data_IF_890387248801
#
_entry.id   IF_890387248801
#
_cell.length_a   1.000
_cell.length_b   1.000
_cell.length_c   1.000
_cell.angle_alpha   90.00
_cell.angle_beta   90.00
_cell.angle_gamma   90.00
#
_symmetry.space_group_name_H-M   'P 1'
#
loop_
_entity.id
_entity.type
_entity.pdbx_description
1 polymer ?
#
# COMPACT_ATOMS: atom_id res chain seq x y z
N UNK A 1 9.98 1.61 -5.54
CA UNK A 1 8.97 0.64 -6.06
C UNK A 1 9.10 -0.68 -5.04
N UNK A 2 7.60 -0.66 -4.64
CA UNK A 2 7.29 -2.32 -3.65
C UNK A 2 7.24 -3.75 -4.94
N UNK A 3 7.63 -4.23 -5.10
CA UNK A 3 7.68 -5.44 -5.65
C UNK A 3 7.21 -6.64 -5.19
N UNK A 4 6.29 -7.29 -5.08
CA UNK A 4 4.93 -8.39 -4.12
C UNK A 4 5.47 -9.56 -4.99
N UNK A 5 5.60 -10.86 -4.34
CA UNK A 5 5.43 -12.16 -5.24
C UNK A 5 3.90 -12.50 -4.96
N UNK A 6 3.26 -12.35 -6.22
CA UNK A 6 2.14 -12.92 -6.76
C UNK A 6 2.01 -14.10 -7.34
N UNK A 7 1.85 -15.39 -7.04
CA UNK A 7 1.52 -16.70 -7.95
C UNK A 7 2.83 -17.30 -8.10
N UNK A 8 4.22 -17.59 -7.15
CA UNK A 8 5.26 -17.86 -7.00
C UNK A 8 6.11 -17.59 -8.29
N UNK A 9 5.89 -16.17 -8.77
CA UNK A 9 7.07 -15.68 -9.67
C UNK A 9 7.84 -14.68 -9.01
N UNK A 10 9.03 -14.74 -8.86
CA UNK A 10 10.00 -13.49 -8.32
C UNK A 10 10.90 -13.25 -8.95
N UNK A 11 11.03 -11.88 -8.81
CA UNK A 11 12.12 -11.32 -10.02
C UNK A 11 13.46 -11.08 -9.72
N UNK A 12 13.62 -11.29 -8.31
CA UNK A 12 14.86 -10.84 -8.01
C UNK A 12 16.30 -10.64 -8.72
N UNK A 13 16.32 -12.07 -8.96
CA UNK A 13 17.56 -12.27 -10.04
C UNK A 13 17.86 -11.55 -11.36
N UNK A 14 16.50 -11.42 -12.13
CA UNK A 14 16.54 -10.05 -12.87
C UNK A 14 16.72 -8.91 -12.61
N UNK A 15 16.12 -8.10 -11.18
CA UNK A 15 16.65 -6.88 -10.90
C UNK A 15 17.96 -7.13 -10.54
N UNK A 16 18.61 -7.85 -10.10
CA UNK A 16 20.06 -7.91 -9.37
C UNK A 16 21.11 -8.24 -11.02
N UNK A 17 20.30 -8.85 -11.71
CA UNK A 17 21.22 -8.47 -13.19
C UNK A 17 21.21 -7.29 -13.57
N UNK A 18 20.19 -6.39 -13.63
CA UNK A 18 19.82 -5.28 -14.10
C UNK A 18 20.58 -4.03 -13.08
N UNK A 19 20.74 -4.49 -12.01
CA UNK A 19 21.68 -3.73 -11.24
C UNK A 19 22.92 -3.74 -10.79
N UNK A 20 23.73 -5.12 -11.59
CA UNK A 20 25.38 -4.92 -12.16
C UNK A 20 25.62 -4.58 -12.97
N UNK A 21 24.41 -4.50 -13.98
CA UNK A 21 24.33 -4.36 -15.45
C UNK A 21 24.23 -2.07 -15.00
N UNK A 22 23.90 -1.96 -14.37
CA UNK A 22 23.18 0.13 -13.83
C UNK A 22 22.46 0.02 -14.90
N UNK A 23 21.48 -1.31 -15.09
CA UNK A 23 20.19 -0.64 -16.34
C UNK A 23 19.20 -0.39 -15.17
N UNK A 24 19.20 -0.97 -13.79
CA UNK A 24 17.87 -0.75 -12.72
C UNK A 24 17.80 0.95 -12.39
N UNK A 25 16.91 1.62 -13.37
CA UNK A 25 17.03 2.78 -12.97
C UNK A 25 15.23 3.24 -12.03
N UNK A 26 15.60 2.25 -11.13
CA UNK A 26 14.41 2.13 -9.92
C UNK A 26 14.69 1.97 -8.69
N UNK A 27 14.23 2.26 -7.57
CA UNK A 27 14.53 1.06 -6.36
C UNK A 27 13.68 0.33 -6.20
N UNK A 28 14.34 -1.20 -5.87
CA UNK A 28 13.25 -2.42 -6.17
C UNK A 28 13.21 -2.52 -4.34
N UNK A 29 12.17 -2.61 -4.01
CA UNK A 29 11.76 -3.10 -2.44
C UNK A 29 11.43 -4.73 -2.77
N UNK A 30 11.49 -5.55 -2.43
CA UNK A 30 10.85 -7.00 -2.96
C UNK A 30 10.36 -7.62 -1.49
N UNK A 31 9.48 -8.28 -2.11
CA UNK A 31 8.32 -9.22 -0.73
C UNK A 31 8.23 -10.48 -1.19
N UNK A 32 8.91 -11.64 -1.24
CA UNK A 32 8.50 -12.78 -1.13
C UNK A 32 7.52 -13.49 -0.71
N UNK A 33 6.90 -14.70 -1.19
CA UNK A 33 5.74 -15.20 -0.42
C UNK A 33 6.23 -15.46 0.60
N UNK A 34 5.38 -15.28 1.76
CA UNK A 34 5.86 -15.91 3.57
C UNK A 34 5.88 -17.81 3.27
N UNK A 35 5.30 -17.86 2.56
CA UNK A 35 5.25 -19.57 2.67
C UNK A 35 6.91 -20.01 2.32
N UNK A 36 7.85 -19.59 1.75
CA UNK A 36 8.93 -19.52 1.78
C UNK A 36 9.94 -20.00 3.35
N UNK A 37 10.64 -21.03 2.92
CA UNK A 37 11.34 -21.24 4.43
C UNK A 37 12.05 -19.76 5.18
N UNK A 38 12.34 -20.01 6.46
CA UNK A 38 13.05 -19.13 7.00
C UNK A 38 14.64 -18.81 6.84
N UNK A 39 15.47 -19.92 6.40
CA UNK A 39 16.69 -19.56 5.93
C UNK A 39 16.79 -18.74 4.56
N UNK A 40 15.93 -19.30 3.68
CA UNK A 40 15.44 -18.54 2.12
C UNK A 40 15.61 -17.05 3.00
N UNK A 41 14.44 -16.22 3.38
CA UNK A 41 14.68 -15.32 3.73
C UNK A 41 16.20 -14.56 4.27
N UNK A 42 16.61 -15.70 4.82
CA UNK A 42 17.86 -14.93 5.88
C UNK A 42 18.95 -14.49 4.53
N UNK A 43 18.93 -15.41 3.77
CA UNK A 43 19.99 -15.67 2.37
C UNK A 43 19.42 -14.18 1.60
N UNK A 44 18.34 -14.17 1.52
CA UNK A 44 17.98 -13.04 0.82
C UNK A 44 17.82 -11.68 1.31
N UNK A 45 17.89 -11.66 2.44
CA UNK A 45 18.91 -10.26 3.39
C UNK A 45 19.89 -10.10 2.99
N UNK A 46 20.55 -11.32 3.55
CA UNK A 46 22.28 -10.95 3.51
C UNK A 46 22.58 -10.56 1.62
N UNK A 47 22.39 -11.32 0.66
CA UNK A 47 22.15 -11.14 -0.65
C UNK A 47 21.72 -10.08 -1.13
N UNK A 48 20.66 -9.19 -1.20
CA UNK A 48 20.39 -8.17 -1.45
C UNK A 48 19.67 -7.00 -0.15
N UNK A 49 20.88 -5.99 -0.04
CA UNK A 49 20.83 -4.78 0.69
C UNK A 49 21.93 -3.63 0.13
N UNK A 50 21.27 -3.40 -0.71
CA UNK A 50 21.68 -1.91 -1.85
C UNK A 50 20.82 -1.21 -1.43
N UNK A 51 20.75 0.17 -1.51
CA UNK A 51 19.76 1.13 -1.77
C UNK A 51 18.81 0.96 -2.80
N UNK A 52 19.23 0.08 -3.44
CA UNK A 52 18.86 -0.08 -5.18
C UNK A 52 17.88 -0.84 -5.40
N UNK A 53 18.03 -1.90 -4.24
CA UNK A 53 17.66 -3.55 -4.60
C UNK A 53 17.70 -4.37 -2.96
N UNK A 54 16.85 -4.42 -2.09
CA UNK A 54 16.61 -4.89 -1.03
C UNK A 54 15.87 -5.42 -0.55
N UNK A 55 15.14 -6.78 0.03
CA UNK A 55 14.31 -7.42 0.67
C UNK A 55 13.63 -6.46 1.81
N UNK A 56 12.78 -6.48 1.25
CA UNK A 56 11.46 -5.18 2.21
C UNK A 56 11.05 -6.36 3.44
N UNK A 57 10.53 -7.69 2.91
CA UNK A 57 9.95 -8.40 3.84
C UNK A 57 9.01 -9.81 2.95
N UNK A 58 7.95 -10.33 4.50
CA UNK A 58 7.26 -11.69 3.65
C UNK A 58 6.17 -11.52 3.20
N UNK A 59 5.23 -11.12 1.82
CA UNK A 59 4.77 -11.28 1.65
C UNK A 59 3.51 -12.53 1.85
N UNK A 60 2.04 -11.85 2.61
CA UNK A 60 1.43 -13.36 2.70
C UNK A 60 -0.18 -12.60 2.14
N UNK A 61 -1.25 -13.49 2.09
CA UNK A 61 -2.33 -13.41 2.06
C UNK A 61 -3.45 -13.89 3.04
N UNK A 62 -3.66 -13.04 3.55
CA UNK A 62 -4.70 -13.80 4.98
C UNK A 62 -6.45 -13.83 4.30
N UNK A 63 -6.97 -13.17 3.44
CA UNK A 63 -8.07 -13.22 2.52
C UNK A 63 -8.19 -13.12 1.22
N UNK A 64 -9.25 -12.94 0.49
CA UNK A 64 -9.68 -12.72 -0.70
C UNK A 64 -10.24 -11.10 -0.47
N UNK A 65 -11.49 -10.67 -1.47
CA UNK A 65 -11.61 -9.25 -1.62
C UNK A 65 -13.31 -9.50 -0.91
N UNK A 66 -14.30 -8.50 -0.09
CA UNK A 66 -15.12 -8.49 0.20
C UNK A 66 -16.59 -8.44 -1.22
N UNK A 67 -15.61 -7.90 -1.92
CA UNK A 67 -16.52 -7.64 -3.33
C UNK A 67 -17.03 -8.74 -4.09
N UNK A 68 -15.74 -10.29 -3.78
CA UNK A 68 -15.96 -11.36 -4.15
C UNK A 68 -16.51 -12.37 -3.11
N UNK A 69 -17.28 -11.84 -1.99
CA UNK A 69 -17.26 -12.32 -0.98
C UNK A 69 -16.56 -13.25 -0.38
N UNK A 70 -14.79 -12.83 -0.71
CA UNK A 70 -13.71 -14.30 -0.21
C UNK A 70 -12.76 -13.28 0.90
N UNK A 71 -13.20 -12.39 1.16
CA UNK A 71 -12.75 -11.23 2.33
C UNK A 71 -13.56 -11.82 3.81
N UNK A 72 -12.36 -11.93 4.73
CA UNK A 72 -12.40 -12.57 6.17
C UNK A 72 -13.15 -11.50 6.89
N UNK A 73 -14.26 -11.39 7.20
CA UNK A 73 -15.41 -10.58 7.89
C UNK A 73 -15.32 -11.12 9.36
N UNK A 74 -15.58 -9.90 10.03
CA UNK A 74 -15.85 -9.97 11.92
C UNK A 74 -17.19 -10.54 11.99
N UNK A 75 -18.28 -9.64 11.06
CA UNK A 75 -19.27 -10.15 11.11
C UNK A 75 -19.78 -10.42 9.77
N UNK A 76 -21.38 -11.15 9.54
CA UNK A 76 -22.03 -11.75 8.36
C UNK A 76 -21.49 -10.91 7.05
N UNK A 77 -21.60 -11.30 6.11
CA UNK A 77 -22.15 -10.19 5.22
C UNK A 77 -24.06 -10.23 4.79
N UNK A 78 -24.05 -8.87 4.63
CA UNK A 78 -25.52 -8.24 4.55
C UNK A 78 -26.42 -9.59 3.79
N UNK A 79 -25.61 -9.60 2.97
CA UNK A 79 -26.22 -10.58 1.70
C UNK A 79 -26.07 -11.76 1.62
N UNK A 80 -25.15 -12.29 2.20
CA UNK A 80 -25.06 -13.56 3.08
C UNK A 80 -25.55 -13.97 4.12
N UNK A 81 -26.15 -13.99 4.85
CA UNK A 81 -26.60 -14.29 6.58
C UNK A 81 -25.63 -15.70 6.50
N UNK A 82 -25.06 -15.78 7.51
CA UNK A 82 -24.24 -17.13 8.32
C UNK A 82 -22.72 -17.37 7.32
N UNK A 83 -22.90 -16.40 6.84
CA UNK A 83 -21.18 -16.36 6.16
C UNK A 83 -20.27 -15.37 6.24
N UNK A 84 -19.16 -15.38 6.66
CA UNK A 84 -18.30 -14.65 6.43
C UNK A 84 -16.78 -14.25 5.74
N UNK A 85 -16.95 -15.58 5.04
CA UNK A 85 -15.41 -15.39 4.35
C UNK A 85 -15.02 -16.37 4.84
N UNK A 86 -13.92 -16.87 4.76
CA UNK A 86 -12.54 -18.06 5.24
C UNK A 86 -11.53 -17.33 4.51
N UNK A 87 -10.17 -17.56 5.74
CA UNK A 87 -8.15 -17.17 5.57
C UNK A 87 -8.19 -18.32 4.46
N UNK A 88 -7.40 -17.34 3.97
CA UNK A 88 -6.61 -18.46 2.43
C UNK A 88 -5.79 -19.38 3.17
N UNK A 89 -5.07 -18.75 3.95
CA UNK A 89 -4.03 -19.41 5.17
C UNK A 89 -4.23 -20.25 6.10
N UNK A 90 -3.88 -21.37 6.63
CA UNK A 90 -4.41 -21.14 8.03
C UNK A 90 -3.36 -20.49 8.83
N UNK A 91 -4.67 -19.80 9.91
CA UNK A 91 -4.10 -18.91 10.43
C UNK A 91 -2.80 -18.86 11.68
N UNK A 92 -3.48 -20.50 12.07
CA UNK A 92 -2.34 -20.92 13.29
C UNK A 92 -0.37 -21.27 12.56
N UNK A 93 -0.53 -21.03 10.94
CA UNK A 93 0.46 -21.38 10.57
C UNK A 93 0.90 -19.92 10.11
N UNK A 94 0.14 -19.15 9.67
CA UNK A 94 0.84 -17.65 9.51
C UNK A 94 1.19 -16.94 10.73
N UNK A 95 0.28 -17.03 11.85
CA UNK A 95 1.08 -16.60 13.25
C UNK A 95 2.67 -17.09 13.35
N UNK A 96 2.76 -18.29 13.17
CA UNK A 96 4.16 -18.81 13.48
C UNK A 96 4.73 -17.77 12.82
N UNK A 97 4.26 -17.99 11.51
CA UNK A 97 6.11 -17.36 10.57
C UNK A 97 5.53 -15.85 10.75
N UNK A 98 4.81 -15.30 11.20
CA UNK A 98 5.14 -13.65 11.27
C UNK A 98 6.19 -13.91 12.99
N UNK A 99 5.47 -14.26 13.52
CA UNK A 99 6.35 -14.09 14.66
C UNK A 99 8.13 -14.77 14.73
N UNK A 100 7.97 -15.99 13.74
CA UNK A 100 9.90 -16.26 13.18
C UNK A 100 9.98 -15.04 12.23
N UNK A 101 9.47 -14.67 11.15
CA UNK A 101 9.92 -13.78 10.21
C UNK A 101 10.40 -12.20 11.05
N UNK A 102 9.19 -11.83 11.98
CA UNK A 102 9.78 -10.24 13.30
C UNK A 102 11.09 -11.04 13.99
N UNK A 103 11.29 -12.24 14.62
CA UNK A 103 11.97 -12.50 15.18
C UNK A 103 13.47 -12.26 14.30
N UNK A 104 13.54 -12.18 13.48
CA UNK A 104 14.75 -12.16 12.42
C UNK A 104 14.81 -10.64 11.74
N UNK A 105 14.04 -9.67 12.46
CA UNK A 105 13.85 -8.25 11.82
C UNK A 105 13.57 -8.38 10.53
N UNK A 106 12.75 -9.38 9.98
CA UNK A 106 12.10 -9.24 8.32
C UNK A 106 10.77 -9.33 9.00
N UNK A 107 10.12 -8.03 8.28
CA UNK A 107 8.91 -7.31 7.94
C UNK A 107 7.86 -8.26 7.20
N UNK A 108 6.44 -8.47 7.83
CA UNK A 108 6.03 -9.04 7.16
C UNK A 108 4.54 -7.82 6.06
N UNK A 109 4.46 -8.55 5.13
CA UNK A 109 3.46 -7.63 4.41
C UNK A 109 1.95 -8.40 4.28
N UNK A 110 1.25 -8.04 5.24
CA UNK A 110 -0.05 -8.82 5.08
C UNK A 110 -1.27 -8.45 4.24
N UNK A 111 -1.79 -9.28 2.99
CA UNK A 111 -3.13 -8.75 2.11
C UNK A 111 -4.16 -9.18 3.35
N UNK A 112 -4.69 -8.18 4.00
CA UNK A 112 -6.54 -8.07 4.24
C UNK A 112 -6.77 -7.12 3.88
N UNK A 113 -8.65 -7.66 3.38
CA UNK A 113 -9.31 -6.67 2.55
C UNK A 113 -10.35 -6.34 3.43
N UNK A 114 -10.88 -7.66 4.33
CA UNK A 114 -12.17 -7.65 5.12
C UNK A 114 -11.59 -7.46 6.16
N UNK A 115 -12.32 -7.06 7.60
CA UNK A 115 -12.59 -6.31 8.29
C UNK A 115 -11.94 -7.97 9.68
N UNK A 116 -12.28 -8.67 9.27
CA UNK A 116 -11.84 -10.28 10.28
C UNK A 116 -10.44 -10.00 9.71
N UNK A 117 -9.66 -9.72 8.19
CA UNK A 117 -8.62 -10.27 7.88
C UNK A 117 -7.71 -9.40 8.63
N UNK A 118 -8.33 -7.71 8.91
CA UNK A 118 -6.98 -6.85 9.43
C UNK A 118 -6.92 -7.30 10.73
N UNK A 119 -8.07 -7.61 11.15
CA UNK A 119 -7.83 -7.87 12.82
C UNK A 119 -7.14 -8.99 13.17
N UNK A 120 -7.34 -10.13 12.02
CA UNK A 120 -5.99 -11.38 12.49
C UNK A 120 -4.66 -10.60 11.98
N UNK A 121 -4.37 -9.82 11.55
CA UNK A 121 -3.07 -9.08 10.87
C UNK A 121 -2.54 -8.79 12.02
N UNK A 122 -3.71 -7.56 12.82
CA UNK A 122 -3.36 -7.03 14.32
C UNK A 122 -2.87 -7.50 15.05
N UNK A 123 -3.62 -8.58 15.46
CA UNK A 123 -3.37 -10.18 16.57
C UNK A 123 -2.50 -10.28 16.20
N UNK A 124 -1.66 -10.83 15.47
CA UNK A 124 -0.49 -11.21 15.21
C UNK A 124 0.82 -10.70 14.95
N UNK A 125 0.66 -9.66 14.57
CA UNK A 125 1.89 -8.29 14.47
C UNK A 125 1.45 -8.21 15.63
N UNK A 126 1.04 -7.72 17.00
CA UNK A 126 0.93 -7.47 18.04
C UNK A 126 1.35 -8.22 19.11
N UNK A 127 1.61 -9.64 18.73
CA UNK A 127 2.04 -10.53 19.25
C UNK A 127 3.62 -10.89 19.38
N UNK A 128 3.80 -10.85 18.06
CA UNK A 128 5.02 -10.92 17.38
C UNK A 128 5.87 -9.80 18.20
N UNK A 129 5.35 -8.13 18.21
CA UNK A 129 6.10 -7.26 19.48
C UNK A 129 5.77 -7.58 20.53
N UNK A 130 5.03 -8.08 20.92
CA UNK A 130 5.02 -8.35 22.45
C UNK A 130 5.82 -9.38 22.96
N UNK A 131 6.29 -10.57 22.27
CA UNK A 131 7.05 -11.67 23.07
C UNK A 131 8.42 -10.87 22.66
N UNK A 132 8.96 -9.99 21.77
CA UNK A 132 10.23 -9.47 21.91
C UNK A 132 10.72 -8.45 21.77
N UNK A 133 9.70 -7.44 22.07
CA UNK A 133 10.22 -6.05 22.22
C UNK A 133 10.70 -5.42 20.80
N UNK A 134 10.42 -5.91 19.72
CA UNK A 134 10.63 -5.71 18.35
C UNK A 134 10.09 -3.73 17.98
N UNK A 135 10.32 -2.59 19.05
CA UNK A 135 9.83 -1.63 18.53
C UNK A 135 10.55 -1.55 16.83
N UNK A 136 11.09 -1.97 16.43
CA UNK A 136 11.80 -1.89 14.82
C UNK A 136 11.56 -2.45 13.61
N UNK A 137 10.26 -3.37 13.57
CA UNK A 137 9.72 -4.48 12.62
C UNK A 137 8.44 -3.61 11.98
N UNK A 138 9.08 -2.78 10.67
CA UNK A 138 7.37 -1.75 10.01
C UNK A 138 7.01 -2.97 9.11
N UNK A 139 5.91 -4.01 9.77
CA UNK A 139 5.05 -4.28 9.42
C UNK A 139 3.81 -4.01 8.75
N UNK A 140 3.14 -4.23 7.91
CA UNK A 140 2.38 -3.56 6.63
C UNK A 140 1.06 -4.66 6.40
N UNK A 141 0.18 -3.89 6.77
CA UNK A 141 -1.27 -4.50 6.18
C UNK A 141 -1.51 -3.31 4.54
N UNK A 142 -1.63 -4.50 3.83
CA UNK A 142 -2.34 -4.19 2.25
C UNK A 142 -3.86 -3.97 2.41
N UNK A 143 -4.00 -3.38 1.56
CA UNK A 143 -5.76 -2.99 0.93
C UNK A 143 -6.57 -2.04 2.17
N UNK A 144 -6.99 -2.97 2.92
CA UNK A 144 -8.04 -2.44 4.24
C UNK A 144 -9.32 -1.95 3.68
N UNK A 145 -9.84 -2.75 2.59
CA UNK A 145 -11.07 -2.56 2.31
C UNK A 145 -12.15 -2.19 3.18
N UNK A 146 -12.15 -2.85 4.02
CA UNK A 146 -12.92 -2.77 5.28
C UNK A 146 -12.20 -2.47 6.89
N UNK A 147 -12.69 -1.95 7.43
CA UNK A 147 -12.18 -1.70 8.81
C UNK A 147 -12.84 -1.65 9.87
N UNK A 148 -12.97 -2.77 10.88
CA UNK A 148 -13.84 -2.42 12.02
C UNK A 148 -13.49 -1.21 13.26
N UNK A 149 -13.99 -0.97 13.88
CA UNK A 149 -14.07 0.37 14.50
C UNK A 149 -13.27 0.47 15.23
N UNK A 150 -13.04 -0.86 16.30
CA UNK A 150 -12.19 -1.17 17.41
C UNK A 150 -10.70 -1.36 16.87
N UNK A 151 -10.09 -1.10 15.71
CA UNK A 151 -9.15 -1.77 15.23
C UNK A 151 -8.57 -0.26 15.12
N UNK A 152 -9.27 0.24 14.30
CA UNK A 152 -8.39 1.55 14.06
C UNK A 152 -7.29 2.33 14.83
N UNK A 153 -7.08 2.16 16.29
CA UNK A 153 -6.36 3.06 17.18
C UNK A 153 -5.05 1.82 17.15
N UNK A 154 -5.31 0.43 16.86
CA UNK A 154 -4.55 -0.40 16.76
C UNK A 154 -3.49 -0.29 16.49
N UNK A 155 -3.45 0.20 14.63
CA UNK A 155 -2.26 0.25 13.72
C UNK A 155 -1.20 1.79 14.08
N UNK A 156 -1.37 2.43 15.22
CA UNK A 156 -0.89 3.62 15.81
C UNK A 156 -0.31 2.79 16.94
N UNK A 157 -0.76 1.98 17.84
CA UNK A 157 -0.50 1.44 18.86
C UNK A 157 0.87 0.37 18.68
N UNK A 158 0.71 -0.14 17.45
CA UNK A 158 1.54 -1.17 17.40
C UNK A 158 2.06 -0.80 16.06
N UNK A 159 2.77 -0.03 15.67
CA UNK A 159 3.50 0.77 14.31
C UNK A 159 3.06 0.13 14.03
N UNK A 160 2.07 -0.26 12.94
CA UNK A 160 1.37 -1.26 12.07
C UNK A 160 1.43 -0.01 10.83
N UNK A 161 1.87 0.05 9.51
CA UNK A 161 1.87 0.52 8.87
C UNK A 161 0.62 0.50 7.85
N UNK A 162 -0.29 1.28 7.55
CA UNK A 162 -1.46 1.15 6.65
C UNK A 162 -1.06 0.96 5.04
N UNK A 163 -1.16 -0.13 3.96
CA UNK A 163 -0.75 0.56 2.78
C UNK A 163 -1.97 0.14 2.02
N UNK A 164 -2.88 1.70 1.58
CA UNK A 164 -4.31 1.55 0.79
C UNK A 164 -3.85 2.04 -1.01
N UNK A 165 -4.88 1.55 -1.16
CA UNK A 165 -4.67 1.47 -2.86
C UNK A 165 -6.27 2.26 -3.24
N UNK A 166 -6.22 3.54 -3.30
CA UNK A 166 -7.45 4.41 -3.56
C UNK A 166 -7.87 4.12 -4.65
N UNK A 167 -6.98 3.90 -5.70
CA UNK A 167 -7.96 3.63 -7.22
C UNK A 167 -8.72 1.82 -7.09
N UNK A 168 -8.57 1.36 -6.13
CA UNK A 168 -9.60 -0.10 -6.13
C UNK A 168 -10.88 0.04 -5.76
N UNK A 169 -11.01 1.04 -4.99
CA UNK A 169 -12.69 1.84 -4.61
C UNK A 169 -13.27 2.43 -6.03
N UNK A 170 -12.79 2.48 -7.08
CA UNK A 170 -13.21 3.49 -8.56
C UNK A 170 -13.35 2.21 -9.08
N UNK A 171 -12.64 1.10 -9.08
CA UNK A 171 -12.72 -0.42 -9.85
C UNK A 171 -14.48 -0.56 -10.50
N UNK A 172 -15.29 -0.56 -9.93
CA UNK A 172 -16.82 -0.35 -9.86
C UNK A 172 -17.42 1.11 -9.96
N UNK A 173 -19.02 1.09 -10.48
CA UNK A 173 -19.35 2.06 -10.71
C UNK A 173 -19.87 2.51 -9.30
N UNK A 174 -19.79 3.77 -9.01
CA UNK A 174 -20.05 4.41 -7.81
C UNK A 174 -21.37 4.93 -7.51
N UNK A 175 -22.68 5.05 -8.89
CA UNK A 175 -24.03 4.88 -8.57
C UNK A 175 -24.36 4.24 -7.41
N UNK A 176 -24.31 2.98 -7.84
CA UNK A 176 -24.21 1.81 -6.75
C UNK A 176 -23.52 1.27 -6.46
N UNK A 177 -22.57 1.65 -5.51
CA UNK A 177 -21.07 0.67 -5.03
C UNK A 177 -21.75 -0.41 -4.78
N UNK A 178 -21.31 -1.29 -5.06
CA UNK A 178 -21.62 -2.87 -4.38
C UNK A 178 -21.42 -3.05 -2.95
N UNK A 179 -20.39 -2.42 -2.11
CA UNK A 179 -20.10 -2.29 -1.24
C UNK A 179 -21.13 -2.28 0.07
N UNK A 180 -22.37 -1.47 -0.61
CA UNK A 180 -23.11 -1.23 0.37
C UNK A 180 -24.03 -2.57 0.74
N UNK A 181 -24.36 -2.87 -0.48
CA UNK A 181 -25.18 -4.37 -0.25
C UNK A 181 -24.55 -5.25 0.61
N UNK A 182 -23.19 -5.77 0.31
CA UNK A 182 -22.17 -6.50 0.66
C UNK A 182 -22.17 -5.94 2.14
N UNK A 183 -21.58 -4.89 2.60
CA UNK A 183 -22.00 -4.61 4.02
C UNK A 183 -22.97 -3.75 4.87
N UNK A 184 -23.58 -3.02 4.18
CA UNK A 184 -24.35 -2.17 4.26
C UNK A 184 -23.48 -0.86 5.14
N UNK A 185 -24.66 0.22 4.60
CA UNK A 185 -24.38 1.18 5.10
C UNK A 185 -23.00 1.51 5.86
N UNK A 186 -23.67 1.21 7.28
CA UNK A 186 -22.53 1.88 8.49
C UNK A 186 -21.50 0.98 8.15
N UNK A 187 -21.63 -0.31 8.25
CA UNK A 187 -19.75 -0.82 7.64
C UNK A 187 -19.32 -0.01 6.50
N UNK A 188 -19.44 0.25 5.39
CA UNK A 188 -19.09 0.63 4.42
C UNK A 188 -18.43 2.20 4.99
N UNK A 189 -19.22 3.24 6.03
CA UNK A 189 -18.66 4.09 6.36
C UNK A 189 -16.49 4.24 6.55
N UNK A 190 -16.03 3.11 6.93
CA UNK A 190 -15.09 2.61 7.20
C UNK A 190 -14.36 1.53 5.89
N UNK A 191 -14.66 1.69 4.85
CA UNK A 191 -14.13 1.22 3.13
C UNK A 191 -13.28 2.14 3.14
N UNK A 192 -11.73 1.57 2.69
CA UNK A 192 -10.44 2.51 2.55
C UNK A 192 -10.40 3.31 3.48
N UNK A 193 -9.96 3.36 4.79
CA UNK A 193 -10.35 3.97 5.50
C UNK A 193 -9.11 5.18 6.07
N UNK A 194 -8.35 5.59 4.52
CA UNK A 194 -7.07 5.98 4.86
C UNK A 194 -6.99 7.64 5.58
N UNK A 195 -7.99 7.97 5.70
CA UNK A 195 -8.20 9.10 6.69
C UNK A 195 -8.32 9.22 7.74
N UNK A 196 -9.32 8.18 8.74
CA UNK A 196 -9.77 8.07 9.53
C UNK A 196 -8.45 7.07 9.69
N UNK A 197 -7.40 6.35 9.61
CA UNK A 197 -6.06 5.74 10.05
C UNK A 197 -5.66 6.85 10.16
N UNK A 198 -4.77 7.97 9.66
CA UNK A 198 -4.14 9.07 9.42
C UNK A 198 -4.32 9.76 10.22
N UNK A 199 -5.79 10.13 10.74
CA UNK A 199 -6.08 11.03 12.29
C UNK A 199 -5.76 10.40 13.49
N UNK A 200 -5.77 8.87 13.53
CA UNK A 200 -5.19 7.69 14.52
C UNK A 200 -4.08 8.23 14.72
N UNK A 201 -3.02 8.75 13.88
CA UNK A 201 -1.76 8.43 14.36
C UNK A 201 -1.19 7.41 13.31
N UNK A 202 -1.90 6.53 13.10
CA UNK A 202 -1.25 5.11 11.94
C UNK A 202 -0.33 5.79 10.43
N UNK A 203 0.65 5.33 10.04
CA UNK A 203 1.41 5.55 9.35
C UNK A 203 0.81 4.87 7.99
N UNK A 204 0.23 5.91 7.01
CA UNK A 204 -0.58 5.65 5.54
C UNK A 204 0.12 5.44 4.74
N UNK A 205 0.48 4.83 3.90
CA UNK A 205 1.72 4.70 2.72
C UNK A 205 0.17 4.46 1.72
N UNK A 206 0.39 5.19 0.14
CA UNK A 206 -0.50 4.76 -0.53
C UNK A 206 0.60 4.45 -2.19
N UNK A 207 -0.32 3.44 -2.50
CA UNK A 207 0.16 2.53 -4.20
C UNK A 207 -0.95 2.08 -5.14
N UNK A 208 -0.84 1.57 -6.03
CA UNK A 208 -1.46 1.31 -7.06
C UNK A 208 -1.76 -0.44 -7.34
N UNK A 209 -0.63 -1.06 -6.49
CA UNK A 209 -1.43 -2.85 -6.70
C UNK A 209 -0.98 -3.18 -8.47
N UNK A 210 -0.23 -2.06 -9.25
CA UNK A 210 0.18 -2.72 -10.53
C UNK A 210 0.07 -3.63 -10.46
N UNK A 211 -0.23 -4.85 -11.38
CA UNK A 211 -1.07 -4.48 -12.41
C UNK A 211 -2.70 -4.72 -11.72
N UNK A 212 -3.01 -4.96 -10.60
CA UNK A 212 -4.74 -4.58 -10.53
C UNK A 212 -4.92 -3.46 -11.27
N UNK A 213 -4.47 -1.92 -10.91
CA UNK A 213 -5.27 -1.17 -11.76
C UNK A 213 -3.77 -0.35 -12.54
N UNK A 214 -3.85 0.17 -13.22
CA UNK A 214 -2.31 1.69 -13.63
C UNK A 214 -1.69 1.71 -13.31
N UNK A 215 -0.25 1.99 -13.00
CA UNK A 215 1.00 1.87 -12.35
C UNK A 215 0.72 3.96 -12.73
N UNK A 216 -0.39 4.48 -12.79
CA UNK A 216 -0.23 6.13 -13.02
C UNK A 216 -0.28 7.01 -11.54
N UNK A 217 0.89 7.16 -11.03
CA UNK A 217 0.54 7.56 -9.43
C UNK A 217 -0.20 8.84 -9.47
N UNK A 218 -0.44 9.89 -10.80
CA UNK A 218 -1.67 10.86 -10.56
C UNK A 218 -3.07 10.51 -10.54
N UNK A 219 -3.38 9.37 -10.96
CA UNK A 219 -4.51 8.92 -10.82
C UNK A 219 -4.95 8.37 -9.09
N UNK A 220 -3.73 7.47 -8.59
CA UNK A 220 -3.68 7.41 -7.26
C UNK A 220 -3.67 8.68 -6.21
N UNK A 221 -3.15 9.73 -6.79
CA UNK A 221 -3.39 11.05 -6.49
C UNK A 221 -4.98 11.52 -6.20
N UNK A 222 -5.41 11.64 -7.56
CA UNK A 222 -6.49 12.02 -7.75
C UNK A 222 -7.81 11.26 -7.32
N UNK A 223 -7.77 9.61 -6.99
CA UNK A 223 -8.71 8.83 -6.23
C UNK A 223 -8.68 9.17 -5.05
N UNK A 224 -7.51 9.38 -4.16
CA UNK A 224 -7.16 10.09 -2.69
C UNK A 224 -7.61 10.96 -2.15
N UNK A 225 -8.13 12.06 -3.55
CA UNK A 225 -8.14 13.61 -3.19
C UNK A 225 -9.76 13.23 -3.36
N UNK A 226 -10.21 13.00 -4.50
CA UNK A 226 -11.60 12.98 -4.79
C UNK A 226 -12.62 12.12 -4.27
N UNK A 227 -11.93 10.81 -4.02
CA UNK A 227 -12.85 9.52 -4.41
C UNK A 227 -13.64 10.01 -5.05
N UNK A 228 -13.52 10.13 -6.56
CA UNK A 228 -14.45 9.66 -8.16
C UNK A 228 -13.98 9.11 -8.62
N UNK A 229 -14.79 8.74 -9.54
CA UNK A 229 -14.48 8.22 -11.07
C UNK A 229 -13.73 9.13 -11.47
N UNK A 230 -13.13 8.39 -12.56
CA UNK A 230 -12.66 9.48 -13.79
C UNK A 230 -13.29 10.41 -14.41
N UNK A 231 -14.53 10.65 -14.57
CA UNK A 231 -15.69 10.95 -14.83
C UNK A 231 -16.38 12.24 -14.09
N UNK A 232 -15.60 11.86 -12.64
CA UNK A 232 -15.94 12.98 -11.50
C UNK A 232 -17.03 12.49 -10.83
N UNK A 233 -17.69 11.03 -10.67
CA UNK A 233 -18.96 10.92 -10.12
C UNK A 233 -18.62 9.48 -9.36
N UNK A 234 -19.24 9.86 -8.21
CA UNK A 234 -20.31 10.78 -7.95
C UNK A 234 -20.13 11.96 -7.19
N UNK A 235 -20.68 12.86 -7.56
CA UNK A 235 -20.72 14.64 -7.03
C UNK A 235 -20.43 14.33 -5.80
N UNK A 236 -19.56 15.46 -5.24
CA UNK A 236 -18.62 15.66 -3.79
C UNK A 236 -17.90 14.19 -3.69
N UNK A 237 -17.72 13.42 -4.30
CA UNK A 237 -17.07 12.08 -3.88
C UNK A 237 -17.62 11.06 -2.55
N UNK A 238 -17.58 9.77 -3.04
CA UNK A 238 -17.90 8.75 -2.36
C UNK A 238 -17.41 8.45 -0.80
N UNK A 239 -18.13 8.80 0.02
CA UNK A 239 -17.45 8.89 2.12
C UNK A 239 -16.54 9.79 1.83
N UNK A 240 -16.99 11.10 1.45
CA UNK A 240 -16.24 12.27 1.17
C UNK A 240 -15.55 12.56 3.11
N UNK A 241 -15.91 12.11 3.98
CA UNK A 241 -15.13 12.00 5.62
C UNK A 241 -13.48 11.36 5.04
N UNK A 242 -13.33 10.94 4.07
CA UNK A 242 -11.90 9.94 3.93
C UNK A 242 -11.13 10.64 2.78
N UNK A 243 -11.43 11.59 2.55
CA UNK A 243 -10.64 12.32 1.32
C UNK A 243 -9.56 12.96 2.07
N UNK A 244 -8.18 12.73 1.40
CA UNK A 244 -7.22 13.63 1.55
C UNK A 244 -6.98 14.61 1.11
N UNK A 245 -6.41 15.70 1.47
CA UNK A 245 -6.09 16.98 0.87
C UNK A 245 -4.70 16.99 0.02
N UNK A 246 -4.32 17.65 -1.01
CA UNK A 246 -3.19 17.49 -1.91
C UNK A 246 -2.18 16.68 -1.03
N UNK A 247 -1.88 17.64 0.12
CA UNK A 247 -0.64 17.79 0.97
C UNK A 247 -0.56 16.20 1.38
N UNK A 248 -1.67 15.70 2.28
CA UNK A 248 -1.55 14.43 2.45
C UNK A 248 -1.78 13.01 1.75
N UNK A 249 -1.63 13.53 0.81
CA UNK A 249 -2.01 12.36 -0.63
C UNK A 249 -0.46 12.48 -1.25
N UNK A 250 -0.14 13.69 -1.33
CA UNK A 250 1.40 13.56 -1.66
C UNK A 250 2.92 12.80 -0.86
N UNK A 251 2.11 13.02 0.74
CA UNK A 251 2.81 12.59 1.90
C UNK A 251 2.99 10.82 1.65
N UNK A 252 1.62 10.52 1.19
CA UNK A 252 1.04 9.15 1.37
C UNK A 252 2.04 8.71 -0.04
N UNK A 253 2.37 9.05 -0.66
CA UNK A 253 2.97 8.84 -1.88
C UNK A 253 4.69 8.73 -2.24
N UNK A 254 5.29 9.87 -0.89
CA UNK A 254 6.16 10.13 -0.93
C UNK A 254 7.34 9.96 0.81
N UNK A 255 6.70 10.61 1.73
CA UNK A 255 7.25 10.22 2.89
C UNK A 255 7.09 9.36 3.71
N UNK A 256 5.70 8.75 3.80
CA UNK A 256 5.26 7.46 4.23
C UNK A 256 5.71 6.12 3.34
N UNK A 257 5.71 6.24 2.14
CA UNK A 257 6.46 5.07 1.63
C UNK A 257 8.10 5.53 1.39
N UNK A 258 8.30 6.21 1.73
CA UNK A 258 10.18 6.20 2.36
C UNK A 258 10.33 5.62 3.68
N UNK A 259 9.33 5.81 4.68
CA UNK A 259 9.35 5.10 5.97
C UNK A 259 8.99 4.14 6.28
N UNK A 260 7.98 3.12 5.40
CA UNK A 260 7.78 2.04 5.21
C UNK A 260 8.75 1.04 4.30
N UNK A 261 9.67 1.50 3.73
CA UNK A 261 10.96 1.25 3.42
C UNK A 261 12.21 1.43 3.86
N UNK A 262 11.82 2.10 5.15
CA UNK A 262 13.30 2.36 5.92
C UNK A 262 14.19 3.37 5.22
N UNK A 263 13.76 4.22 4.36
CA UNK A 263 14.53 5.26 3.42
C UNK A 263 14.49 6.56 3.75
N UNK A 264 13.77 6.43 4.40
CA UNK A 264 12.88 7.98 5.23
C UNK A 264 14.31 9.13 5.07
N UNK A 265 15.40 8.24 5.57
CA UNK A 265 16.61 9.62 5.68
C UNK A 265 17.46 9.46 4.81
N UNK A 266 17.03 9.05 3.28
CA UNK A 266 17.68 9.05 2.34
C UNK A 266 16.84 9.47 0.85
N UNK A 267 15.55 9.54 1.44
CA UNK A 267 14.31 9.51 -0.04
C UNK A 267 13.16 10.30 0.76
N UNK A 268 11.98 10.85 0.06
CA UNK A 268 10.78 11.10 0.44
C UNK A 268 10.71 12.40 0.84
N UNK A 269 11.71 13.30 0.72
CA UNK A 269 11.64 14.61 0.66
C UNK A 269 12.98 15.47 -0.07
N UNK A 270 12.96 16.91 -0.22
CA UNK A 270 13.64 17.69 -0.95
C UNK A 270 14.50 18.14 0.03
N UNK A 271 15.71 17.35 1.15
CA UNK A 271 16.68 17.96 1.78
C UNK A 271 18.09 17.61 1.54
N UNK A 272 18.88 18.65 1.94
CA UNK A 272 20.16 18.45 1.76
C UNK A 272 20.87 17.46 2.17
N UNK A 273 21.19 16.34 1.64
CA UNK A 273 21.96 15.41 2.38
C UNK A 273 20.91 13.91 1.78
N UNK A 274 20.01 14.10 1.20
CA UNK A 274 19.05 13.00 0.93
C UNK A 274 18.89 12.64 -1.14
N UNK A 275 19.04 12.14 -1.29
CA UNK A 275 19.24 11.18 -2.90
C UNK A 275 18.68 12.59 -4.00
N UNK A 276 18.67 12.69 -4.39
CA UNK A 276 18.32 13.90 -5.89
C UNK A 276 17.41 12.90 -6.64
N UNK A 277 15.89 12.41 -5.72
CA UNK A 277 14.74 11.45 -6.89
C UNK A 277 13.90 12.99 -6.75
N UNK A 278 13.77 13.51 -8.09
CA UNK A 278 12.76 14.54 -8.29
C UNK A 278 12.27 14.69 -9.22
N UNK A 279 10.39 14.78 -9.15
CA UNK A 279 9.65 14.94 -10.11
C UNK A 279 9.23 16.23 -10.79
N UNK A 280 9.55 16.84 -12.00
CA UNK A 280 9.07 18.20 -11.75
C UNK A 280 7.50 17.73 -12.44
N UNK A 281 6.79 18.42 -12.03
CA UNK A 281 5.19 18.62 -12.52
C UNK A 281 5.23 19.87 -14.00
N UNK A 282 4.28 19.97 -14.97
CA UNK A 282 3.88 20.33 -16.11
C UNK A 282 3.06 21.90 -15.27
N UNK A 283 2.40 21.57 -14.06
CA UNK A 283 1.59 22.36 -13.29
C UNK A 283 1.96 22.61 -12.06
N UNK A 284 1.65 23.36 -11.45
CA UNK A 284 2.11 23.61 -9.52
C UNK A 284 0.07 22.78 -9.10
N UNK A 285 0.20 21.74 -8.60
CA UNK A 285 -0.40 20.84 -8.20
C UNK A 285 -1.61 21.43 -6.47
N UNK A 286 -0.80 22.22 -6.38
CA UNK A 286 -1.28 23.03 -5.09
C UNK A 286 -2.47 23.99 -5.54
N UNK A 287 -2.32 24.64 -6.66
CA UNK A 287 -3.15 25.60 -7.09
C UNK A 287 -4.11 25.36 -8.34
N UNK A 288 -4.07 24.13 -8.85
CA UNK A 288 -5.09 23.57 -9.80
C UNK A 288 -5.77 22.87 -9.16
N UNK A 289 -7.81 23.10 -10.25
CA UNK A 289 -8.38 22.47 -9.16
C UNK A 289 -8.30 21.06 -8.81
N UNK A 290 -8.78 20.24 -7.76
CA UNK A 290 -8.42 18.89 -7.74
C UNK A 290 -9.30 18.34 -8.67
N UNK A 291 -9.79 18.33 -9.13
CA UNK A 291 -11.01 17.48 -10.27
C UNK A 291 -10.13 17.64 -11.50
N UNK A 292 -9.19 18.36 -12.01
CA UNK A 292 -8.32 18.29 -13.27
C UNK A 292 -6.24 18.14 -12.57
N UNK A 293 -6.60 17.29 -11.72
CA UNK A 293 -5.24 17.06 -11.77
C UNK A 293 -4.48 15.58 -12.20
N UNK A 294 -5.69 14.85 -12.88
CA UNK A 294 -5.56 14.11 -14.48
C UNK A 294 -4.41 14.92 -15.10
N UNK A 295 -4.86 16.29 -15.37
CA UNK A 295 -4.34 17.39 -16.52
C UNK A 295 -2.79 17.27 -16.70
N UNK A 296 -2.65 17.08 -15.14
CA UNK A 296 -0.80 17.24 -14.46
C UNK A 296 -0.29 16.27 -15.87
N UNK A 297 0.61 16.62 -16.11
CA UNK A 297 2.08 15.39 -16.38
C UNK A 297 3.13 15.51 -16.05
N UNK A 298 3.94 14.94 -15.70
CA UNK A 298 5.25 14.58 -15.35
C UNK A 298 6.35 15.19 -16.77
N UNK A 299 6.99 16.17 -16.30
CA UNK A 299 7.79 16.52 -17.43
C UNK A 299 9.08 16.60 -17.37
N UNK A 300 10.05 15.96 -16.07
CA UNK A 300 10.83 15.91 -16.03
C UNK A 300 11.01 14.69 -14.66
N UNK A 301 11.80 13.35 -14.79
CA UNK A 301 12.02 12.76 -13.65
C UNK A 301 13.96 12.49 -13.52
N UNK A 302 14.18 12.77 -12.58
CA UNK A 302 15.32 12.79 -11.97
C UNK A 302 15.65 11.46 -10.66
N UNK A 303 16.32 10.46 -11.34
CA UNK A 303 16.62 9.49 -10.09
C UNK A 303 18.39 9.27 -9.83
N UNK A 304 18.38 9.59 -8.46
CA UNK A 304 19.48 9.53 -8.17
C UNK A 304 20.52 10.53 -8.82
N UNK A 305 20.05 11.81 -8.89
CA UNK A 305 20.40 13.20 -9.74
C UNK A 305 20.71 13.04 -11.23
N UNK A 306 20.55 11.82 -11.66
CA UNK A 306 20.36 11.44 -13.10
C UNK A 306 19.25 11.59 -13.46
N UNK A 307 18.83 12.25 -14.49
CA UNK A 307 17.64 12.79 -15.65
C UNK A 307 17.11 11.49 -16.11
N UNK A 308 15.97 10.89 -16.05
CA UNK A 308 16.06 9.39 -16.40
C UNK A 308 14.88 9.77 -17.51
N UNK A 309 14.08 10.43 -17.31
CA UNK A 309 13.09 11.03 -18.14
C UNK A 309 12.55 12.54 -18.46
N UNK A 310 12.57 12.78 -19.70
CA UNK A 310 12.01 14.32 -19.81
C UNK A 310 10.70 14.15 -21.03
N UNK A 311 9.99 14.20 -20.59
CA UNK A 311 8.66 14.46 -21.72
C UNK A 311 9.22 15.31 -22.96
N UNK A 312 8.85 14.63 -23.96
CA UNK A 312 9.03 15.75 -25.20
C UNK A 312 8.10 16.52 -25.51
N UNK A 313 8.17 17.85 -25.44
CA UNK A 313 7.28 18.97 -26.16
C UNK A 313 6.37 18.10 -27.17
N UNK A 314 4.98 18.13 -27.04
CA UNK A 314 4.04 17.73 -27.75
C UNK A 314 4.19 18.65 -28.74
N UNK A 315 4.72 18.71 -30.22
CA UNK A 315 3.83 19.66 -31.52
C UNK A 315 2.15 20.05 -30.83
N UNK A 316 2.13 21.00 -30.66
CA UNK A 316 0.65 21.60 -30.61
C UNK A 316 0.39 21.27 -32.26
N UNK A 317 -0.16 20.22 -32.24
CA UNK A 317 -1.55 20.37 -33.42
C UNK A 317 -3.00 20.97 -32.88
#
# INVERSE_FOLDING_TARGET
VGDMEIIGIMKNDIYKALECEKELKVRVFFSPSIQKPLDEFIELKENFDSDNLSLLGAKGFIDGTPLGHTGLMVDDYKDMPGFKGEPVLHLAELRNKVEQLNGEGIPVRLHACGDGAVREALDDIEKANHNRGLENVRNTIEHIECLHPDDIGRFAKSGTIASIQPNHMTMNSMEEHPIFDILGEKRSELSWPAKTLSRSGACVALGTDCPIVPLEPMMTLYCAINRVMEDGSPQGGWNPKEKYTVQEALKGVTVNNAYLFKMEDKIGTLESGKYADIVVLSEDIFKKDVLDILDIKVDITVWNGEKVYERKGGEHE
#
